data_IF_799116174311
#
_entry.id   IF_799116174311
#
_cell.length_a   1.000
_cell.length_b   1.000
_cell.length_c   1.000
_cell.angle_alpha   90.00
_cell.angle_beta   90.00
_cell.angle_gamma   90.00
#
_symmetry.space_group_name_H-M   'P 1'
#
loop_
_entity.id
_entity.type
_entity.pdbx_description
1 polymer ?
#
# COMPACT_ATOMS: atom_id res chain seq x y z
N UNK A 1 12.18 9.90 -7.70
CA UNK A 1 11.36 8.84 -8.13
C UNK A 1 10.34 8.15 -7.26
N UNK A 2 9.45 7.80 -7.86
CA UNK A 2 8.41 7.29 -6.66
C UNK A 2 8.03 5.55 -6.50
N UNK A 3 8.07 5.49 -5.42
CA UNK A 3 7.93 3.86 -4.99
C UNK A 3 6.29 3.77 -4.24
N UNK A 4 5.59 3.08 -4.85
CA UNK A 4 3.90 2.79 -4.07
C UNK A 4 4.02 1.00 -3.66
N UNK A 5 4.37 1.15 -2.49
CA UNK A 5 3.97 0.06 -1.66
C UNK A 5 5.79 -0.42 -1.75
N UNK A 6 6.00 -1.42 -0.84
CA UNK A 6 7.49 -1.91 -0.47
C UNK A 6 7.58 -3.32 -0.34
N UNK A 7 6.50 -4.22 -0.20
CA UNK A 7 5.90 -5.37 -0.24
C UNK A 7 6.43 -5.62 1.09
N UNK A 8 6.87 -7.27 1.61
CA UNK A 8 7.41 -7.79 2.91
C UNK A 8 8.64 -7.51 3.15
N UNK A 9 9.64 -7.09 2.45
CA UNK A 9 10.98 -6.10 2.97
C UNK A 9 11.93 -7.78 3.66
N UNK A 10 11.77 -8.56 3.14
CA UNK A 10 12.60 -9.77 3.03
C UNK A 10 13.16 -9.74 2.64
N UNK A 11 14.12 -9.13 1.97
CA UNK A 11 15.15 -9.10 0.62
C UNK A 11 15.18 -7.41 0.48
N UNK A 12 16.33 -7.01 0.06
CA UNK A 12 16.44 -5.80 -0.28
C UNK A 12 16.30 -4.89 -1.45
N UNK A 13 14.74 -4.40 -1.53
CA UNK A 13 14.40 -3.56 -2.57
C UNK A 13 15.23 -2.30 -2.62
N UNK A 14 15.67 -1.67 -2.15
CA UNK A 14 16.51 -0.45 -2.58
C UNK A 14 17.77 -0.47 -2.91
N UNK A 15 18.69 -2.02 -2.54
CA UNK A 15 19.48 -2.41 -3.11
C UNK A 15 18.96 -2.38 -4.85
N UNK A 16 17.85 -3.40 -5.06
CA UNK A 16 17.47 -3.88 -6.79
C UNK A 16 16.98 -2.41 -7.15
N UNK A 17 16.67 -1.37 -6.76
CA UNK A 17 16.11 -0.26 -7.42
C UNK A 17 17.21 0.85 -7.88
N UNK A 18 18.38 0.53 -6.57
CA UNK A 18 19.68 1.43 -7.09
C UNK A 18 20.96 0.66 -8.20
N UNK A 19 20.01 -0.53 -9.00
CA UNK A 19 20.71 -0.86 -10.19
C UNK A 19 20.04 -0.34 -11.64
N UNK A 20 19.25 0.31 -11.24
CA UNK A 20 17.87 0.99 -12.32
C UNK A 20 17.86 2.50 -11.93
N UNK A 21 18.07 2.94 -10.81
CA UNK A 21 17.92 4.61 -10.78
C UNK A 21 18.95 5.06 -9.87
N UNK A 22 19.49 6.47 -10.25
CA UNK A 22 20.44 6.68 -9.15
C UNK A 22 19.66 8.18 -8.23
N UNK A 23 18.27 8.35 -8.70
CA UNK A 23 17.66 9.14 -8.25
C UNK A 23 17.13 9.09 -6.88
N UNK A 24 16.41 10.41 -5.93
CA UNK A 24 15.92 10.45 -4.56
C UNK A 24 14.85 9.35 -5.06
N UNK A 25 14.13 9.05 -3.57
CA UNK A 25 13.59 7.91 -4.02
C UNK A 25 12.42 8.60 -2.82
N UNK A 26 11.07 8.49 -2.96
CA UNK A 26 10.12 8.75 -2.20
C UNK A 26 9.65 7.20 -2.31
N UNK A 27 9.16 6.57 -0.65
CA UNK A 27 8.66 5.57 -0.70
C UNK A 27 6.79 5.89 -0.33
N UNK A 28 6.05 5.42 -0.91
CA UNK A 28 4.74 5.74 -0.38
C UNK A 28 4.06 4.52 -0.04
N UNK A 29 3.64 4.08 0.96
CA UNK A 29 2.67 3.14 1.48
C UNK A 29 1.42 3.47 1.36
N UNK A 30 0.58 2.60 0.38
CA UNK A 30 -1.34 2.62 0.28
C UNK A 30 -1.53 2.59 1.90
N UNK A 31 -0.91 1.41 2.74
CA UNK A 31 -1.53 1.50 3.87
C UNK A 31 -0.83 0.39 4.93
N UNK A 32 -0.70 0.26 5.82
CA UNK A 32 0.25 -0.21 6.92
C UNK A 32 0.84 -1.89 7.00
N UNK A 33 -0.19 -2.56 6.10
CA UNK A 33 -0.03 -4.25 6.09
C UNK A 33 1.00 -4.71 5.94
N UNK A 34 1.54 -5.43 6.35
CA UNK A 34 2.91 -6.45 6.34
C UNK A 34 3.09 -6.98 5.46
N UNK A 35 2.65 -6.71 3.97
CA UNK A 35 3.18 -7.17 2.55
C UNK A 35 3.19 -5.83 1.61
N UNK A 36 2.65 -4.72 2.20
CA UNK A 36 2.74 -3.01 1.52
C UNK A 36 3.67 -2.49 2.36
N UNK A 37 4.00 -2.45 3.79
CA UNK A 37 4.94 -1.79 4.89
C UNK A 37 6.43 -1.99 4.67
N UNK A 38 6.36 -3.45 4.43
CA UNK A 38 7.21 -4.60 5.19
C UNK A 38 9.08 -3.68 4.93
N UNK A 39 9.54 -2.91 3.87
CA UNK A 39 10.56 -2.90 3.32
C UNK A 39 10.44 -1.16 3.43
N UNK A 40 9.36 -0.46 3.86
CA UNK A 40 9.78 0.80 4.31
C UNK A 40 10.81 1.22 4.43
N UNK A 41 11.36 0.71 5.75
CA UNK A 41 12.48 0.89 6.33
C UNK A 41 13.77 1.15 5.48
N UNK A 42 13.74 0.60 4.33
CA UNK A 42 14.92 1.04 3.63
C UNK A 42 14.88 2.18 2.66
N UNK A 43 13.95 2.96 3.30
CA UNK A 43 13.93 4.18 2.16
C UNK A 43 14.32 5.21 3.37
N UNK A 44 15.25 6.76 2.83
CA UNK A 44 14.80 7.61 3.77
C UNK A 44 13.46 8.80 3.80
N UNK A 45 12.99 9.02 2.25
CA UNK A 45 11.47 9.64 2.69
C UNK A 45 10.80 8.75 2.80
N UNK A 46 10.45 8.58 3.54
CA UNK A 46 9.00 7.79 4.04
C UNK A 46 7.51 8.44 4.49
N UNK A 47 6.59 7.78 3.49
CA UNK A 47 5.56 8.78 3.41
C UNK A 47 4.57 7.57 3.53
N UNK A 48 2.97 8.13 4.34
CA UNK A 48 2.10 7.93 4.49
C UNK A 48 0.74 8.48 4.93
N UNK A 49 -0.16 7.88 5.17
CA UNK A 49 -1.73 8.68 5.95
C UNK A 49 -1.31 8.62 6.89
N UNK A 50 -1.50 9.96 7.55
CA UNK A 50 -1.30 10.05 9.06
C UNK A 50 -1.98 9.44 9.93
N UNK A 51 -3.55 8.78 10.21
CA UNK A 51 -3.81 7.79 10.66
C UNK A 51 -3.03 6.37 11.14
N UNK A 52 -2.31 6.16 10.33
CA UNK A 52 -1.19 4.94 10.61
C UNK A 52 -0.01 5.37 10.95
N UNK A 53 0.23 6.52 11.23
CA UNK A 53 1.87 6.85 11.33
C UNK A 53 2.42 6.16 12.68
N UNK A 54 1.29 5.92 13.56
CA UNK A 54 1.79 5.33 14.70
C UNK A 54 2.23 3.93 14.63
N UNK A 55 1.69 2.98 13.55
CA UNK A 55 1.11 1.74 13.17
C UNK A 55 3.09 1.48 12.60
N UNK A 56 3.08 2.54 11.25
CA UNK A 56 4.62 2.87 10.90
C UNK A 56 5.90 2.40 11.97
N UNK A 57 5.62 3.60 12.76
CA UNK A 57 6.55 4.06 13.85
C UNK A 57 6.86 3.02 14.81
N UNK A 58 5.66 2.06 15.42
CA UNK A 58 5.58 0.48 16.47
C UNK A 58 4.96 -0.12 16.12
N UNK A 59 4.99 -1.07 14.87
CA UNK A 59 4.41 -2.11 15.02
C UNK A 59 4.31 -3.54 15.09
N UNK A 60 2.75 -3.75 15.28
CA UNK A 60 3.11 -5.23 15.78
C UNK A 60 2.18 -6.51 14.91
N UNK A 61 2.22 -7.24 15.32
CA UNK A 61 2.09 -8.47 14.53
C UNK A 61 0.29 -8.54 14.06
N UNK A 62 -0.18 -7.75 15.30
CA UNK A 62 -1.87 -7.44 15.19
C UNK A 62 -1.69 -6.43 14.34
N UNK A 63 -0.97 -5.02 14.49
CA UNK A 63 -1.43 -3.99 13.65
C UNK A 63 -1.36 -3.73 12.48
N UNK A 64 -0.30 -4.63 11.88
CA UNK A 64 -0.22 -5.16 10.59
C UNK A 64 -0.77 -6.34 9.86
N UNK A 65 -1.76 -6.93 10.44
CA UNK A 65 -2.08 -8.01 9.62
C UNK A 65 -1.33 -9.45 9.79
N UNK A 66 -0.25 -9.19 10.48
CA UNK A 66 0.68 -10.39 10.01
C UNK A 66 0.40 -11.46 11.37
N UNK A 67 -0.67 -11.25 12.19
CA UNK A 67 -1.08 -12.35 12.92
C UNK A 67 -1.88 -13.99 12.07
N UNK A 68 -2.25 -13.52 10.70
CA UNK A 68 -2.82 -14.12 10.04
C UNK A 68 -1.98 -14.73 8.83
N UNK A 69 -0.64 -14.81 8.97
CA UNK A 69 0.45 -15.17 8.43
C UNK A 69 0.48 -16.70 8.66
N UNK A 70 0.49 -17.39 8.03
CA UNK A 70 1.01 -19.23 8.27
C UNK A 70 1.84 -19.56 7.31
N UNK A 71 2.67 -20.79 8.03
CA UNK A 71 3.79 -21.15 7.14
C UNK A 71 3.72 -22.14 5.55
N UNK A 72 2.21 -21.92 5.90
CA UNK A 72 1.96 -22.52 4.46
C UNK A 72 2.32 -21.76 3.26
N UNK A 73 2.22 -20.17 4.01
CA UNK A 73 2.21 -19.39 2.66
C UNK A 73 3.99 -19.44 1.91
N UNK A 74 4.54 -20.02 2.86
CA UNK A 74 5.93 -19.85 2.92
C UNK A 74 6.87 -20.98 1.77
N UNK A 75 7.02 -20.55 0.45
CA UNK A 75 7.53 -21.78 -0.24
C UNK A 75 9.05 -21.83 -0.11
N UNK A 76 9.32 -20.91 -0.08
CA UNK A 76 11.41 -20.79 0.21
C UNK A 76 11.62 -19.65 1.22
N UNK A 77 12.31 -20.22 2.43
CA UNK A 77 12.41 -19.52 3.42
C UNK A 77 13.68 -18.44 3.03
N UNK A 78 13.58 -16.98 3.34
CA UNK A 78 13.98 -15.68 2.94
C UNK A 78 15.45 -16.00 3.48
N UNK A 79 15.96 -16.69 4.41
CA UNK A 79 16.75 -16.68 5.22
C UNK A 79 16.94 -17.88 6.29
N UNK A 80 18.20 -18.01 6.94
CA UNK A 80 18.18 -19.28 8.15
C UNK A 80 17.44 -18.50 8.77
N UNK A 81 16.59 -19.56 9.74
CA UNK A 81 16.33 -19.29 11.38
C UNK A 81 14.80 -18.52 10.68
N UNK A 82 14.40 -18.41 9.71
CA UNK A 82 13.18 -17.05 9.54
C UNK A 82 12.16 -18.14 9.96
N UNK A 83 11.60 -17.66 10.72
CA UNK A 83 10.41 -18.01 11.54
C UNK A 83 8.42 -17.10 11.42
N UNK A 84 7.94 -16.82 10.31
CA UNK A 84 7.41 -16.44 9.95
C UNK A 84 5.72 -16.07 11.56
N UNK A 85 6.01 -17.10 12.07
CA UNK A 85 4.89 -16.72 13.18
C UNK A 85 5.24 -16.11 13.95
N UNK A 86 6.78 -15.14 14.58
CA UNK A 86 7.15 -14.49 14.99
C UNK A 86 7.67 -12.99 14.02
N UNK A 87 7.46 -13.07 12.84
CA UNK A 87 7.60 -12.33 12.03
C UNK A 87 7.61 -11.04 12.31
N UNK A 88 7.99 -9.70 12.11
CA UNK A 88 6.96 -8.44 12.45
C UNK A 88 8.21 -7.45 11.18
N UNK A 89 7.91 -6.43 10.47
CA UNK A 89 8.49 -5.68 9.99
C UNK A 89 9.07 -4.74 11.11
N UNK A 90 10.32 -3.93 10.31
CA UNK A 90 10.96 -3.05 10.83
C UNK A 90 10.62 -2.13 11.35
N UNK A 91 10.37 -0.86 12.90
CA UNK A 91 9.91 -0.01 12.43
C UNK A 91 10.25 1.17 11.43
N UNK A 92 9.41 1.89 10.58
CA UNK A 92 9.49 2.94 9.85
C UNK A 92 8.91 3.96 9.83
N UNK A 93 8.98 4.74 10.48
CA UNK A 93 8.69 5.95 11.41
C UNK A 93 8.25 6.72 9.94
N UNK A 94 7.03 7.77 9.67
CA UNK A 94 7.18 8.12 8.69
C UNK A 94 8.06 9.24 8.38
N UNK A 95 8.54 9.91 7.25
CA UNK A 95 8.96 11.13 7.44
C UNK A 95 8.27 12.58 6.55
N UNK A 96 7.07 11.64 5.58
CA UNK A 96 6.06 12.28 5.57
C UNK A 96 4.98 12.11 5.31
N UNK A 97 4.17 13.00 6.50
CA UNK A 97 2.40 12.74 6.34
C UNK A 97 1.84 12.85 4.87
N UNK A 98 0.38 12.13 4.62
CA UNK A 98 -0.12 12.71 3.36
C UNK A 98 -1.65 12.07 3.75
N UNK A 99 -2.16 13.40 3.08
CA UNK A 99 -3.82 13.17 3.78
C UNK A 99 -4.51 13.37 2.02
N UNK A 100 -5.67 13.45 2.37
CA UNK A 100 -6.74 13.41 1.16
C UNK A 100 -6.58 14.61 0.53
N UNK A 101 -6.38 14.83 -0.85
CA UNK A 101 -5.63 16.12 -1.84
C UNK A 101 -4.52 16.64 -1.54
N UNK A 102 -3.62 15.78 -1.24
CA UNK A 102 -2.35 16.32 -1.63
C UNK A 102 -2.19 15.73 -3.01
N UNK A 103 -1.18 16.31 -3.24
CA UNK A 103 -0.50 16.08 -4.21
C UNK A 103 1.41 15.60 -4.41
N UNK A 104 1.54 14.67 -4.72
CA UNK A 104 3.18 14.36 -4.93
C UNK A 104 3.72 14.68 -6.50
N UNK A 105 4.28 16.11 -6.28
CA UNK A 105 4.85 16.36 -7.40
C UNK A 105 6.12 15.99 -7.84
N UNK A 106 6.45 14.99 -9.41
CA UNK A 106 7.78 14.36 -10.05
C UNK A 106 7.92 15.78 -11.08
N UNK A 107 7.50 16.84 -11.04
CA UNK A 107 8.30 17.67 -11.73
C UNK A 107 6.89 17.47 -13.50
N UNK A 108 7.07 16.31 -14.16
CA UNK A 108 6.26 15.90 -15.34
C UNK A 108 5.02 15.04 -15.01
N UNK A 109 4.91 14.79 -13.65
CA UNK A 109 3.83 13.54 -13.94
C UNK A 109 3.48 13.97 -11.96
N UNK A 110 2.16 14.30 -11.76
CA UNK A 110 1.18 14.25 -10.29
C UNK A 110 0.62 13.26 -9.68
N UNK A 111 0.72 12.86 -8.71
CA UNK A 111 0.16 11.87 -8.10
C UNK A 111 -0.70 12.39 -6.93
N UNK A 112 -2.08 12.33 -7.60
CA UNK A 112 -3.08 12.64 -6.75
C UNK A 112 -3.45 11.56 -5.39
N UNK A 113 -3.29 12.17 -4.02
CA UNK A 113 -3.55 11.43 -2.90
C UNK A 113 -5.21 11.71 -2.52
N UNK A 114 -5.75 10.01 -3.13
CA UNK A 114 -7.30 9.90 -2.51
C UNK A 114 -7.27 9.16 -1.24
N UNK A 115 -7.83 10.01 -0.20
CA UNK A 115 -7.88 9.03 0.97
C UNK A 115 -9.44 7.79 1.00
N UNK A 116 -8.81 6.54 1.16
CA UNK A 116 -9.91 5.63 0.95
C UNK A 116 -9.94 4.65 1.68
N UNK A 117 -10.41 4.93 3.13
CA UNK A 117 -10.57 4.31 4.49
C UNK A 117 -11.39 3.05 4.25
N UNK A 118 -11.12 2.13 5.05
CA UNK A 118 -12.31 0.87 5.21
C UNK A 118 -11.36 0.07 5.24
N UNK A 119 -10.57 -0.67 4.46
CA UNK A 119 -10.02 -2.02 4.54
C UNK A 119 -8.54 -1.49 5.42
N UNK A 120 -8.19 -0.25 5.77
CA UNK A 120 -7.91 0.19 6.33
C UNK A 120 -7.64 1.54 6.82
N UNK A 121 -7.72 1.82 8.02
CA UNK A 121 -8.09 3.57 8.81
C UNK A 121 -6.92 4.63 7.61
N UNK A 122 -5.98 4.31 7.29
CA UNK A 122 -4.77 4.95 6.41
C UNK A 122 -5.06 4.66 4.65
N UNK A 123 -5.95 3.85 4.11
CA UNK A 123 -6.33 3.60 3.18
C UNK A 123 -6.04 4.51 2.25
N UNK A 124 -4.93 4.43 1.40
CA UNK A 124 -4.98 5.71 -0.13
C UNK A 124 -5.09 5.37 -1.27
N UNK A 125 -5.63 5.88 -2.19
CA UNK A 125 -5.11 5.25 -3.66
C UNK A 125 -4.53 6.59 -4.24
N UNK A 126 -3.70 6.40 -4.90
CA UNK A 126 -2.88 7.19 -5.26
C UNK A 126 -2.85 7.26 -7.22
N UNK A 127 -3.77 8.54 -7.79
CA UNK A 127 -3.89 8.78 -9.19
C UNK A 127 -3.35 9.89 -9.88
N UNK A 128 -2.69 9.27 -11.07
CA UNK A 128 -2.63 10.13 -12.08
C UNK A 128 -3.43 10.62 -12.86
N UNK A 129 -3.98 11.77 -13.50
CA UNK A 129 -5.11 12.34 -13.94
C UNK A 129 -4.30 12.29 -15.63
N UNK A 130 -3.14 12.25 -15.96
CA UNK A 130 -2.72 12.80 -16.71
C UNK A 130 -2.82 11.50 -17.93
N UNK A 131 -2.75 10.06 -16.87
CA UNK A 131 -2.73 8.83 -17.71
C UNK A 131 -4.31 7.92 -17.67
N UNK A 132 -4.41 8.65 -16.01
CA UNK A 132 -5.99 8.06 -16.30
C UNK A 132 -5.67 6.54 -15.14
N UNK A 133 -4.32 6.52 -14.54
CA UNK A 133 -3.80 5.14 -14.24
C UNK A 133 -4.15 5.60 -12.58
N UNK A 134 -4.54 4.84 -11.95
CA UNK A 134 -5.07 5.06 -9.82
C UNK A 134 -4.23 3.32 -9.37
N UNK A 135 -3.95 3.27 -8.45
CA UNK A 135 -3.10 2.49 -7.79
C UNK A 135 -3.81 2.65 -6.33
N UNK A 136 -4.37 1.27 -6.16
CA UNK A 136 -5.67 1.48 -5.30
C UNK A 136 -5.15 0.72 -4.02
N UNK A 137 -3.73 0.35 -3.71
CA UNK A 137 -3.58 -0.42 -2.60
C UNK A 137 -4.47 -1.71 -2.63
N UNK A 138 -4.92 -2.16 -1.63
CA UNK A 138 -6.10 -2.96 -1.00
C UNK A 138 -7.43 -2.64 -1.03
N UNK A 139 -7.78 -0.81 -1.23
CA UNK A 139 -8.98 -0.43 -1.39
C UNK A 139 -9.80 -1.60 -2.15
N UNK A 140 -9.32 -1.55 -3.39
CA UNK A 140 -9.82 -2.12 -4.96
C UNK A 140 -9.16 -3.61 -5.04
N UNK A 141 -9.40 -4.50 -5.71
CA UNK A 141 -8.14 -5.60 -6.55
C UNK A 141 -9.50 -6.66 -7.12
N UNK A 142 -9.20 -7.66 -8.01
CA UNK A 142 -10.42 -8.15 -8.83
C UNK A 142 -10.15 -9.77 -8.05
N UNK A 143 -10.74 -9.41 -6.63
CA UNK A 143 -10.32 -10.79 -5.76
C UNK A 143 -11.49 -10.60 -4.61
N UNK A 144 -11.36 -11.60 -3.70
CA UNK A 144 -11.90 -11.61 -2.12
C UNK A 144 -11.27 -10.13 -1.51
N UNK A 145 -12.22 -9.09 -1.67
CA UNK A 145 -11.79 -7.64 -0.71
C UNK A 145 -12.19 -8.28 0.61
N UNK A 146 -10.84 -7.86 1.40
CA UNK A 146 -11.15 -8.17 2.75
C UNK A 146 -11.37 -6.77 3.39
N UNK A 147 -12.81 -7.17 4.31
CA UNK A 147 -13.40 -5.90 5.09
C UNK A 147 -13.26 -5.91 6.90
N UNK A 148 -13.37 -7.51 7.04
CA UNK A 148 -13.09 -7.50 8.47
C UNK A 148 -11.73 -8.03 9.14
N UNK A 149 -10.67 -7.46 8.38
CA UNK A 149 -9.67 -7.60 9.26
C UNK A 149 -9.33 -6.30 10.43
N UNK A 150 -8.49 -6.75 11.43
CA UNK A 150 -8.39 -5.78 12.58
C UNK A 150 -8.83 -4.77 12.77
N UNK A 151 -8.26 -4.03 11.92
CA UNK A 151 -9.15 -2.16 11.79
C UNK A 151 -9.76 -1.86 10.47
N UNK A 152 -10.39 -2.90 9.96
CA UNK A 152 -11.66 -2.85 8.70
C UNK A 152 -12.78 -2.32 9.39
N UNK A 153 -13.59 -1.31 8.58
CA UNK A 153 -14.52 -0.78 8.72
C UNK A 153 -15.48 -0.78 7.22
N UNK A 154 -16.49 -1.98 7.10
CA UNK A 154 -17.19 -2.47 5.69
C UNK A 154 -18.06 -0.91 5.12
N UNK A 155 -18.38 -0.24 6.39
CA UNK A 155 -19.34 0.84 5.42
C UNK A 155 -18.36 1.94 5.32
N UNK A 156 -17.11 2.19 5.74
CA UNK A 156 -16.57 2.96 5.28
C UNK A 156 -15.55 2.62 3.61
N UNK A 157 -15.77 0.98 3.58
CA UNK A 157 -14.89 0.61 2.64
C UNK A 157 -15.59 0.92 1.36
N UNK A 158 -17.07 0.89 1.49
CA UNK A 158 -18.45 0.88 0.44
C UNK A 158 -18.28 2.73 -0.23
N UNK A 159 -18.45 3.42 0.83
CA UNK A 159 -18.01 4.91 0.38
C UNK A 159 -17.13 4.95 -0.45
N UNK A 160 -15.72 4.47 0.24
CA UNK A 160 -14.35 4.32 -0.73
C UNK A 160 -14.79 3.73 -2.05
N UNK A 161 -15.16 2.56 -2.13
CA UNK A 161 -15.30 2.15 -3.35
C UNK A 161 -16.06 2.97 -4.26
N UNK A 162 -17.28 3.77 -3.91
CA UNK A 162 -17.86 4.58 -4.26
C UNK A 162 -17.46 5.43 -4.92
N UNK A 163 -16.35 6.39 -3.68
CA UNK A 163 -15.93 7.57 -4.29
C UNK A 163 -14.43 7.40 -5.30
N UNK A 164 -13.68 6.11 -5.41
CA UNK A 164 -13.17 5.35 -6.39
C UNK A 164 -13.89 5.05 -7.95
N UNK A 165 -15.12 5.01 -7.56
CA UNK A 165 -15.96 4.67 -9.08
C UNK A 165 -16.94 5.83 -9.55
N UNK A 166 -16.32 7.30 -9.13
CA UNK A 166 -16.76 8.31 -9.14
C UNK A 166 -15.52 8.80 -10.05
N UNK A 167 -14.48 8.93 -9.96
CA UNK A 167 -13.06 9.23 -10.80
C UNK A 167 -13.06 9.23 -12.01
N UNK A 168 -12.53 9.50 -12.75
CA UNK A 168 -12.11 9.45 -13.99
C UNK A 168 -10.97 9.02 -14.59
N UNK A 169 -11.04 7.38 -14.35
CA UNK A 169 -9.76 6.86 -14.35
C UNK A 169 -10.23 6.05 -15.73
N UNK A 170 -8.80 5.24 -15.99
CA UNK A 170 -8.85 4.48 -16.90
C UNK A 170 -8.61 2.92 -16.47
N UNK A 171 -7.74 2.89 -15.98
CA UNK A 171 -6.77 1.34 -14.81
C UNK A 171 -6.72 1.60 -13.71
N UNK A 172 -7.01 0.52 -13.11
CA UNK A 172 -6.73 0.34 -11.43
C UNK A 172 -5.31 -0.74 -11.77
N UNK A 173 -4.36 -0.49 -10.98
CA UNK A 173 -2.95 -1.33 -10.53
C UNK A 173 -3.35 -1.26 -8.87
N UNK A 174 -3.92 -2.84 -8.76
CA UNK A 174 -4.38 -2.58 -7.32
C UNK A 174 -3.04 -3.50 -6.38
N UNK A 175 -3.27 -3.54 -4.82
CA UNK A 175 -2.50 -4.18 -4.45
C UNK A 175 -1.89 -5.77 -4.97
N UNK A 176 -2.97 -6.35 -5.29
CA UNK A 176 -3.12 -7.70 -5.44
C UNK A 176 -4.05 -7.96 -6.89
N UNK A 177 -3.49 -9.34 -7.55
CA UNK A 177 -3.65 -9.53 -8.75
C UNK A 177 -3.30 -8.59 -9.90
N UNK A 178 -4.53 -9.11 -10.87
CA UNK A 178 -3.99 -8.18 -12.45
C UNK A 178 -4.66 -6.86 -12.46
N UNK A 179 -3.86 -6.02 -13.06
CA UNK A 179 -4.72 -4.70 -13.26
C UNK A 179 -5.92 -4.58 -14.01
N UNK A 180 -6.91 -4.12 -13.75
CA UNK A 180 -7.94 -4.13 -14.30
C UNK A 180 -8.68 -2.69 -15.17
N UNK A 181 -9.78 -2.16 -15.90
CA UNK A 181 -10.08 -1.37 -16.16
C UNK A 181 -11.47 -1.30 -15.55
N UNK A 182 -12.00 0.09 -15.60
CA UNK A 182 -13.17 0.81 -15.06
C UNK A 182 -14.74 0.05 -15.37
N UNK A 183 -14.73 -0.57 -16.03
CA UNK A 183 -15.44 -1.38 -16.39
C UNK A 183 -16.04 -2.85 -15.46
N UNK A 184 -14.26 -3.50 -15.49
CA UNK A 184 -14.31 -4.30 -14.24
C UNK A 184 -14.13 -3.94 -12.97
N UNK A 185 -14.08 -2.92 -12.62
CA UNK A 185 -14.03 -2.36 -11.31
C UNK A 185 -15.17 -1.98 -10.54
N UNK A 186 -16.35 -1.42 -11.85
CA UNK A 186 -17.81 -1.71 -11.40
C UNK A 186 -18.92 -2.98 -11.56
N UNK A 187 -18.13 -4.06 -11.86
CA UNK A 187 -18.52 -5.55 -11.77
C UNK A 187 -17.91 -5.73 -9.73
N UNK A 188 -17.06 -5.36 -9.46
CA UNK A 188 -16.21 -5.82 -8.68
C UNK A 188 -17.39 -4.98 -7.48
N UNK A 189 -17.69 -3.85 -7.24
CA UNK A 189 -18.41 -3.09 -6.39
C UNK A 189 -19.80 -3.16 -6.84
#
# INVERSE_FOLDING_TARGET
>A
DLIIDTGFGLTSLSAAITEISDRPIIAVCTHSHHDHAGGLCQFENRCGHRSEATIFAAPSRKTIVADLLDASIIRKSPYEGFDISTWCYQPAPLTGLIDDGDIIDLGDRHFHIVHVPGHSPGSVAIFEPKTGIILTGDAIYDGVLYDHLFHSVPNQLLESLNKILSMDFNVVHAGHFQSFDKDRAKIIV
#
